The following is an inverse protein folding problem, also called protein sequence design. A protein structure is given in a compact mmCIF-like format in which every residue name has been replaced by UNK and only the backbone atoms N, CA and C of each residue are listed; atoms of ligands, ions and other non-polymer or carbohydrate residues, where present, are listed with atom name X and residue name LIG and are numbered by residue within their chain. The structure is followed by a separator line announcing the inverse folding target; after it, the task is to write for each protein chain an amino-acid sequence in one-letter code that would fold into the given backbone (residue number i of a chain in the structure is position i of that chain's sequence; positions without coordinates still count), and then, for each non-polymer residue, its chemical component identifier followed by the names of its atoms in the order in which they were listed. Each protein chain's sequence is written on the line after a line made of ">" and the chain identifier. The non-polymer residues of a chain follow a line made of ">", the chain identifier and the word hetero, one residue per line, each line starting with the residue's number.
data_IF_989044724620
#
_entry.id   IF_989044724620
#
_cell.length_a   1.000
_cell.length_b   1.000
_cell.length_c   1.000
_cell.angle_alpha   90.00
_cell.angle_beta   90.00
_cell.angle_gamma   90.00
#
_symmetry.space_group_name_H-M   'P 1'
#
loop_
_entity.id
_entity.type
_entity.pdbx_description
1 polymer ?
#
# COMPACT_ATOMS: atom_id res chain seq x y z
N UNK A 1 -6.43 -28.99 5.91
CA UNK A 1 -4.65 -28.36 5.41
C UNK A 1 -5.04 -26.83 5.41
N UNK A 2 -6.01 -26.40 6.00
CA UNK A 2 -5.43 -25.06 5.97
C UNK A 2 -5.16 -23.98 7.26
N UNK A 3 -4.32 -25.10 8.19
CA UNK A 3 -3.57 -24.52 9.41
C UNK A 3 -2.16 -23.87 9.47
N UNK A 4 -1.15 -24.28 7.78
CA UNK A 4 -0.52 -23.52 7.54
C UNK A 4 -0.23 -22.08 6.97
N UNK A 5 -1.74 -21.85 6.21
CA UNK A 5 -1.71 -20.92 5.51
C UNK A 5 -2.51 -19.46 6.60
N UNK A 6 -2.76 -20.22 7.80
CA UNK A 6 -3.29 -19.53 8.94
C UNK A 6 -2.39 -19.18 9.88
N UNK A 7 -1.32 -19.59 10.09
CA UNK A 7 0.07 -19.30 10.53
C UNK A 7 0.73 -18.56 9.91
N UNK A 8 0.98 -18.77 8.71
CA UNK A 8 1.06 -17.64 7.82
C UNK A 8 0.85 -16.52 7.90
N UNK A 9 -0.36 -16.43 8.17
CA UNK A 9 -1.17 -14.96 7.93
C UNK A 9 -0.69 -14.57 9.45
N UNK A 10 -0.58 -14.78 10.67
CA UNK A 10 0.08 -14.43 11.84
C UNK A 10 1.33 -13.98 11.69
N UNK A 11 2.17 -14.82 11.08
CA UNK A 11 3.43 -14.47 11.12
C UNK A 11 3.73 -13.38 10.38
N UNK A 12 2.91 -13.27 9.15
CA UNK A 12 2.70 -11.92 8.50
C UNK A 12 2.83 -10.91 9.51
N UNK A 13 1.54 -10.94 9.71
CA UNK A 13 1.11 -9.82 10.92
C UNK A 13 1.94 -9.34 11.57
N UNK A 14 2.70 -10.57 12.64
CA UNK A 14 3.64 -10.24 13.50
C UNK A 14 4.89 -9.02 12.95
N UNK A 15 5.31 -9.92 11.76
CA UNK A 15 6.48 -9.62 11.15
C UNK A 15 6.46 -8.18 10.81
N UNK A 16 4.87 -7.68 10.20
CA UNK A 16 4.45 -6.37 9.68
C UNK A 16 4.55 -5.33 11.52
N UNK A 17 4.42 -5.53 12.14
CA UNK A 17 3.99 -4.93 13.72
C UNK A 17 5.74 -4.96 14.08
N UNK A 18 6.13 -5.96 14.14
CA UNK A 18 7.77 -6.15 14.18
C UNK A 18 8.80 -4.66 13.52
N UNK A 19 8.79 -5.11 12.37
CA UNK A 19 9.59 -4.13 11.22
C UNK A 19 8.74 -2.85 11.69
N UNK A 20 7.66 -2.48 11.73
CA UNK A 20 6.62 -1.31 12.00
C UNK A 20 7.39 -0.46 13.70
N UNK A 21 7.38 -1.33 14.27
CA UNK A 21 7.55 -1.06 16.00
C UNK A 21 9.51 -0.07 16.15
N UNK A 22 10.16 -1.47 15.38
CA UNK A 22 11.45 -0.96 14.68
C UNK A 22 11.61 0.32 13.80
N UNK A 23 11.17 0.56 13.11
CA UNK A 23 10.53 1.87 12.60
C UNK A 23 10.75 2.88 13.05
N UNK A 24 9.87 2.69 14.42
CA UNK A 24 9.27 3.84 15.29
C UNK A 24 10.48 3.79 16.52
N UNK A 25 11.17 2.56 17.11
CA UNK A 25 12.44 3.17 17.86
C UNK A 25 13.31 3.85 16.76
N UNK A 26 13.57 3.58 15.71
CA UNK A 26 14.54 4.57 14.96
C UNK A 26 14.04 5.70 14.40
N UNK A 27 12.85 5.96 14.46
CA UNK A 27 12.07 7.45 14.65
C UNK A 27 12.67 8.34 15.56
N UNK A 28 12.46 7.85 17.04
CA UNK A 28 12.60 8.52 18.24
C UNK A 28 14.37 8.55 18.53
N UNK A 29 15.26 8.02 17.64
CA UNK A 29 16.43 7.30 17.63
C UNK A 29 17.37 8.83 16.93
N UNK A 30 16.47 8.72 16.07
CA UNK A 30 17.02 9.73 14.77
C UNK A 30 16.67 11.56 15.24
N UNK A 31 16.19 11.53 16.48
CA UNK A 31 16.14 12.92 16.85
C UNK A 31 17.53 13.50 17.67
N UNK A 32 17.47 14.90 17.42
CA UNK A 32 17.15 15.68 16.49
C UNK A 32 17.17 15.86 15.39
N UNK A 33 16.91 16.32 14.00
CA UNK A 33 17.11 15.95 12.46
C UNK A 33 16.60 17.49 11.83
N UNK A 34 17.45 17.21 10.64
CA UNK A 34 17.06 18.53 9.91
C UNK A 34 15.82 18.83 9.43
N UNK A 35 15.30 20.16 8.62
CA UNK A 35 13.92 20.88 8.72
C UNK A 35 13.18 20.07 7.81
N UNK A 36 13.79 19.45 6.60
CA UNK A 36 13.31 18.66 5.20
C UNK A 36 12.51 17.45 6.33
N UNK A 37 12.85 17.01 6.91
CA UNK A 37 12.74 15.90 8.06
C UNK A 37 10.75 15.70 8.24
N UNK A 38 10.61 16.42 8.41
CA UNK A 38 9.01 17.31 8.90
C UNK A 38 8.53 16.61 7.46
N UNK A 39 8.77 16.65 6.41
CA UNK A 39 7.67 15.92 5.36
C UNK A 39 8.35 14.54 5.20
N UNK A 40 8.91 13.73 5.76
CA UNK A 40 9.65 12.13 5.79
C UNK A 40 8.87 12.12 6.79
N UNK A 41 8.53 12.77 8.07
CA UNK A 41 7.76 12.31 9.25
C UNK A 41 5.98 12.07 8.53
N UNK A 42 5.80 13.18 8.09
CA UNK A 42 4.15 13.02 7.70
C UNK A 42 4.65 12.03 6.79
N UNK A 43 5.03 11.64 5.68
CA UNK A 43 4.99 10.72 5.22
C UNK A 43 4.83 8.67 5.58
N UNK A 44 5.80 8.91 6.68
CA UNK A 44 6.21 7.72 7.42
C UNK A 44 4.78 7.47 8.51
N UNK A 45 3.66 8.10 8.93
CA UNK A 45 2.99 8.39 9.45
C UNK A 45 1.68 7.87 8.78
N UNK A 46 1.76 8.41 7.71
CA UNK A 46 0.37 7.98 6.84
C UNK A 46 0.91 7.14 6.16
N UNK A 47 1.69 5.89 6.36
CA UNK A 47 2.14 4.48 5.85
C UNK A 47 1.92 3.47 6.59
N UNK A 48 1.26 4.04 8.23
CA UNK A 48 2.13 3.44 9.27
C UNK A 48 0.54 2.84 9.42
N UNK A 49 -0.44 3.41 8.78
CA UNK A 49 -2.27 3.36 8.94
C UNK A 49 -2.20 1.93 8.12
N UNK A 50 -1.30 2.26 6.82
CA UNK A 50 -1.51 0.89 6.00
C UNK A 50 -0.71 -0.14 6.58
N UNK A 51 0.85 -0.15 6.96
CA UNK A 51 1.65 -0.95 7.46
C UNK A 51 0.71 -1.67 8.88
N UNK A 52 -0.26 -1.23 9.34
CA UNK A 52 -1.00 -1.62 10.62
C UNK A 52 -2.15 -2.61 10.07
N UNK A 53 -3.28 -1.67 9.72
CA UNK A 53 -4.38 -2.07 9.23
C UNK A 53 -4.74 -3.28 8.15
N UNK A 54 -4.35 -2.43 7.22
CA UNK A 54 -3.89 -3.98 5.98
C UNK A 54 -3.89 -5.10 6.17
N UNK A 55 -2.51 -5.79 6.85
CA UNK A 55 -2.23 -6.99 7.53
C UNK A 55 -2.89 -7.24 8.40
N UNK A 56 -3.61 -6.47 9.47
CA UNK A 56 -4.68 -6.72 10.18
C UNK A 56 -5.99 -7.42 9.62
N UNK A 57 -6.51 -6.98 8.61
CA UNK A 57 -7.62 -7.06 7.64
C UNK A 57 -7.50 -8.16 7.44
N UNK A 58 -6.13 -8.30 6.58
CA UNK A 58 -5.65 -9.28 5.56
C UNK A 58 -5.77 -10.60 6.56
N UNK A 59 -5.28 -10.58 7.54
CA UNK A 59 -5.46 -11.82 8.78
C UNK A 59 -7.13 -12.33 9.36
N UNK A 60 -7.80 -11.13 9.29
CA UNK A 60 -9.32 -11.47 9.45
C UNK A 60 -10.10 -12.29 8.31
N UNK A 61 -9.46 -12.18 7.05
CA UNK A 61 -10.06 -12.54 5.93
C UNK A 61 -9.08 -13.70 6.22
N UNK A 62 -8.54 -13.99 6.14
CA UNK A 62 -7.29 -15.37 5.97
C UNK A 62 -7.91 -16.49 7.03
N UNK A 63 -7.88 -15.93 8.08
CA UNK A 63 -8.82 -16.64 9.28
C UNK A 63 -9.85 -17.49 8.98
N UNK A 64 -10.57 -16.56 8.26
CA UNK A 64 -11.91 -17.09 8.03
C UNK A 64 -11.79 -17.72 6.50
N UNK A 65 -11.40 -17.34 5.61
CA UNK A 65 -11.15 -17.86 4.19
C UNK A 65 -9.66 -18.07 3.81
N UNK A 66 -9.21 -19.12 4.08
CA UNK A 66 -7.42 -19.00 3.94
C UNK A 66 -7.37 -19.10 2.50
N UNK A 67 -7.57 -19.73 1.56
CA UNK A 67 -7.59 -19.61 0.14
C UNK A 67 -8.07 -18.37 -0.49
N UNK A 68 -8.48 -17.33 0.16
CA UNK A 68 -9.09 -16.08 -0.63
C UNK A 68 -7.66 -14.80 -0.94
N UNK A 69 -7.25 -14.56 -2.21
CA UNK A 69 -6.31 -14.01 -2.48
C UNK A 69 -6.69 -12.89 -2.11
N UNK A 70 -8.32 -12.39 -1.77
CA UNK A 70 -7.95 -10.58 -1.55
C UNK A 70 -7.11 -10.36 0.20
N UNK A 71 -7.14 -11.08 0.93
CA UNK A 71 -6.67 -11.42 2.27
C UNK A 71 -5.43 -10.89 2.47
N UNK A 72 -4.33 -12.10 1.40
CA UNK A 72 -2.90 -12.25 0.88
C UNK A 72 -2.48 -10.90 0.30
N UNK A 73 -3.53 -10.64 -0.70
CA UNK A 73 -2.87 -8.90 -1.04
C UNK A 73 -3.02 -8.07 -0.04
N UNK A 74 -3.95 -7.86 0.78
CA UNK A 74 -3.65 -6.76 1.78
C UNK A 74 -2.46 -7.37 2.57
N UNK A 75 -2.55 -8.44 3.21
CA UNK A 75 -1.23 -8.87 4.14
C UNK A 75 0.09 -8.73 3.33
N UNK A 76 0.35 -8.86 2.08
CA UNK A 76 1.62 -8.45 1.26
C UNK A 76 1.49 -6.67 1.16
N UNK A 77 0.61 -5.91 0.88
CA UNK A 77 0.95 -4.44 0.98
C UNK A 77 1.46 -3.57 2.00
N UNK A 78 0.37 -4.49 3.47
CA UNK A 78 1.30 -4.48 4.91
C UNK A 78 2.17 -4.39 4.83
N UNK A 79 2.85 -5.83 4.53
CA UNK A 79 4.41 -6.19 4.58
C UNK A 79 5.35 -5.01 3.93
N UNK A 80 4.98 -5.36 2.66
CA UNK A 80 5.96 -3.80 1.60
C UNK A 80 5.80 -2.19 2.34
N UNK A 81 4.72 -2.12 2.70
CA UNK A 81 5.04 -0.96 3.42
C UNK A 81 5.33 -0.91 4.90
N UNK A 82 5.42 -1.86 5.69
CA UNK A 82 6.11 -1.97 7.13
C UNK A 82 7.63 -2.13 6.41
N UNK A 83 8.54 -2.17 5.66
CA UNK A 83 9.78 -2.76 4.53
C UNK A 83 10.10 -1.16 4.32
N UNK A 84 9.02 -0.30 3.69
CA UNK A 84 9.22 0.93 3.21
C UNK A 84 9.31 1.87 4.34
N UNK A 85 8.57 1.78 5.41
CA UNK A 85 8.89 2.83 6.47
C UNK A 85 10.19 2.35 6.97
N UNK A 86 10.34 1.06 7.24
CA UNK A 86 12.01 0.67 8.13
C UNK A 86 12.58 1.39 7.54
N UNK A 87 12.76 0.87 6.07
CA UNK A 87 14.42 1.37 5.17
C UNK A 87 14.07 3.10 5.23
N UNK A 88 12.83 3.66 5.13
CA UNK A 88 13.05 5.12 5.20
C UNK A 88 13.66 5.42 6.99
N UNK A 89 13.31 5.08 7.66
CA UNK A 89 13.87 5.50 9.29
C UNK A 89 15.42 5.08 9.56
N UNK A 90 16.07 3.60 8.52
CA UNK A 90 17.10 3.32 8.63
C UNK A 90 18.14 3.99 7.89
N UNK A 91 17.60 4.54 6.90
CA UNK A 91 18.65 5.38 5.71
C UNK A 91 18.94 6.52 6.66
N UNK A 92 17.71 7.11 7.29
CA UNK A 92 18.16 8.52 7.79
C UNK A 92 18.81 8.12 9.18
N UNK A 93 18.86 6.94 9.85
CA UNK A 93 19.88 6.46 10.85
C UNK A 93 21.31 6.47 10.36
N UNK A 94 21.32 5.79 9.26
CA UNK A 94 22.67 5.55 8.91
C UNK A 94 23.39 6.69 8.21
N UNK A 95 22.49 7.83 7.67
CA UNK A 95 22.98 8.71 7.16
C UNK A 95 23.79 10.12 8.17
N UNK A 96 22.92 10.22 8.92
CA UNK A 96 22.82 11.27 9.15
C UNK A 96 22.69 11.41 10.96
N UNK A 97 22.43 10.03 11.51
CA UNK A 97 22.23 9.62 13.22
C UNK A 97 23.76 9.79 13.34
N UNK A 98 24.05 8.20 13.26
CA UNK A 98 25.03 7.51 13.14
C UNK A 98 25.77 7.34 11.74
N UNK A 99 27.16 7.82 11.29
CA UNK A 99 26.58 7.86 9.79
C UNK A 99 28.14 6.03 9.98
N UNK A 100 26.88 5.40 9.51
CA UNK A 100 27.58 3.97 9.28
C UNK A 100 27.85 4.08 7.48
N UNK A 101 28.87 2.65 7.27
CA UNK A 101 29.36 2.28 5.88
C UNK A 101 28.18 2.75 5.15
N UNK A 102 28.40 3.27 4.20
CA UNK A 102 27.78 3.92 2.75
C UNK A 102 26.44 3.04 2.03
N UNK A 103 27.55 1.75 2.17
CA UNK A 103 25.96 0.68 1.89
C UNK A 103 25.41 0.77 2.51
N UNK A 104 25.11 0.08 3.59
CA UNK A 104 23.51 -0.24 3.99
C UNK A 104 21.97 0.74 4.31
N UNK A 105 23.16 1.96 4.69
CA UNK A 105 21.78 3.34 4.40
C UNK A 105 21.46 3.52 2.51
N UNK A 106 22.05 3.32 1.98
CA UNK A 106 21.98 3.46 0.29
C UNK A 106 21.03 2.39 0.15
N UNK A 107 21.31 1.32 0.21
CA UNK A 107 20.24 0.12 -0.04
C UNK A 107 19.02 0.30 0.67
N UNK A 108 18.79 0.76 1.63
CA UNK A 108 17.86 1.58 2.37
C UNK A 108 17.09 2.65 1.83
N UNK A 109 17.64 3.37 1.34
CA UNK A 109 17.28 4.66 0.66
C UNK A 109 16.79 4.28 -0.63
N UNK A 110 17.34 3.00 -1.47
CA UNK A 110 17.39 2.78 -2.69
C UNK A 110 16.00 1.99 -2.62
N UNK A 111 15.50 1.34 -1.96
CA UNK A 111 14.36 0.34 -1.54
C UNK A 111 12.90 1.33 -1.24
N UNK A 112 13.40 2.53 -0.69
CA UNK A 112 12.67 3.28 -0.42
C UNK A 112 11.92 3.76 -1.75
N UNK A 113 12.53 4.08 -2.15
CA UNK A 113 12.24 4.88 -3.75
C UNK A 113 11.85 4.44 -4.64
N UNK A 114 11.61 3.03 -4.92
CA UNK A 114 10.52 2.37 -5.74
C UNK A 114 9.57 0.92 -4.90
N UNK A 115 9.95 0.84 -3.79
CA UNK A 115 8.77 0.09 -3.28
C UNK A 115 7.45 0.14 -3.06
N UNK A 116 6.86 1.35 -3.64
CA UNK A 116 5.71 2.13 -4.06
C UNK A 116 4.80 1.47 -5.00
N UNK A 117 6.12 0.96 -6.04
CA UNK A 117 5.54 0.70 -7.57
C UNK A 117 4.80 -0.84 -7.33
N UNK A 118 4.94 -1.62 -6.68
CA UNK A 118 4.47 -2.90 -6.09
C UNK A 118 2.78 -2.74 -5.31
N UNK A 119 2.93 -1.47 -4.45
CA UNK A 119 1.61 -1.74 -3.93
C UNK A 119 0.97 -0.69 -4.63
N UNK A 120 1.33 0.11 -5.25
CA UNK A 120 0.04 0.39 -6.49
C UNK A 120 -0.79 -0.78 -7.11
N UNK A 121 0.40 -1.66 -8.22
CA UNK A 121 0.06 -2.96 -8.48
C UNK A 121 -0.87 -3.37 -7.88
N UNK A 122 -0.60 -3.92 -6.91
CA UNK A 122 -1.11 -4.76 -5.80
C UNK A 122 -2.82 -4.29 -4.98
N UNK A 123 -2.31 -3.61 -5.13
CA UNK A 123 -4.09 -1.95 -5.14
C UNK A 123 -5.18 -2.58 -6.05
N UNK A 124 -4.24 -2.16 -7.40
CA UNK A 124 -5.18 -2.37 -8.84
C UNK A 124 -5.50 -4.06 -9.16
N UNK A 125 -4.81 -4.79 -8.74
CA UNK A 125 -5.13 -6.42 -8.14
C UNK A 125 -6.25 -6.53 -7.33
N UNK A 126 -6.19 -6.12 -6.16
CA UNK A 126 -6.98 -5.93 -4.90
C UNK A 126 -8.56 -5.14 -5.96
N UNK A 127 -8.84 -4.02 -6.33
CA UNK A 127 -9.89 -3.80 -7.15
C UNK A 127 -10.60 -4.59 -8.09
N UNK A 128 -9.38 -4.82 -9.18
CA UNK A 128 -9.81 -6.07 -10.13
C UNK A 128 -10.30 -7.54 -9.59
N UNK A 129 -10.43 -7.77 -8.47
CA UNK A 129 -10.28 -9.62 -8.14
C UNK A 129 -11.74 -9.32 -6.57
N UNK A 130 -11.96 -7.75 -6.32
CA UNK A 130 -13.26 -7.67 -5.67
C UNK A 130 -14.06 -7.77 -6.04
N UNK A 131 -15.23 -8.07 -4.93
CA UNK A 131 -14.95 -8.49 -3.53
C UNK A 131 -15.03 -10.72 -3.78
N UNK A 132 -15.11 -10.69 -5.11
CA UNK A 132 -15.20 -12.60 -5.14
C UNK A 132 -13.87 -13.20 -5.13
N UNK A 133 -12.53 -12.13 -5.38
CA UNK A 133 -11.21 -13.07 -5.56
C UNK A 133 -10.90 -13.00 -6.90
N UNK A 134 -11.62 -13.55 -7.93
CA UNK A 134 -11.67 -14.16 -9.11
C UNK A 134 -12.07 -12.57 -10.32
N UNK A 135 -11.18 -12.95 -11.21
CA UNK A 135 -11.71 -11.69 -12.41
C UNK A 135 -12.71 -11.52 -12.86
N UNK A 136 -13.63 -10.51 -13.54
CA UNK A 136 -14.79 -10.03 -14.04
C UNK A 136 -15.64 -11.76 -15.27
N UNK A 137 -14.16 -11.25 -16.18
CA UNK A 137 -14.38 -12.25 -17.28
C UNK A 137 -12.99 -12.55 -17.34
N UNK A 138 -12.96 -13.74 -18.78
CA UNK A 138 -11.30 -13.92 -19.25
C UNK A 138 -10.78 -12.61 -19.90
N UNK A 139 -11.62 -11.91 -20.12
CA UNK A 139 -10.81 -10.57 -21.00
C UNK A 139 -10.32 -10.01 -20.43
N UNK A 140 -10.34 -9.72 -18.87
CA UNK A 140 -9.69 -8.73 -18.05
C UNK A 140 -8.06 -9.57 -17.45
N UNK A 141 -8.25 -10.40 -18.03
CA UNK A 141 -6.39 -11.33 -18.05
C UNK A 141 -5.72 -10.44 -18.65
N UNK A 142 -5.96 -9.25 -19.66
CA UNK A 142 -5.34 -8.58 -20.25
C UNK A 142 -4.44 -7.53 -18.80
N UNK A 143 -5.44 -7.46 -18.60
CA UNK A 143 -5.48 -6.20 -17.50
C UNK A 143 -4.65 -6.40 -16.68
N UNK A 144 -5.01 -7.80 -16.00
CA UNK A 144 -4.16 -8.79 -15.30
C UNK A 144 -2.65 -8.96 -15.23
N UNK A 145 -1.86 -8.48 -16.61
CA UNK A 145 -1.18 -8.93 -17.76
C UNK A 145 -0.35 -8.23 -17.89
N UNK A 146 -1.06 -6.87 -18.40
CA UNK A 146 -0.52 -5.50 -18.36
C UNK A 146 0.15 -4.88 -17.07
N UNK A 147 -0.73 -4.94 -16.00
CA UNK A 147 0.07 -4.65 -14.34
C UNK A 147 1.08 -5.37 -14.32
N UNK A 148 1.11 -6.67 -14.28
CA UNK A 148 2.36 -7.49 -13.88
C UNK A 148 3.18 -7.48 -14.65
N UNK A 149 3.14 -7.09 -16.23
CA UNK A 149 4.32 -6.59 -16.89
C UNK A 149 4.94 -4.92 -17.01
N UNK A 150 4.11 -4.18 -16.81
CA UNK A 150 4.54 -3.03 -16.00
C UNK A 150 5.16 -3.05 -14.65
N UNK A 151 4.64 -3.67 -13.75
CA UNK A 151 5.49 -3.95 -12.56
C UNK A 151 7.03 -4.33 -12.65
N UNK A 152 7.03 -5.48 -13.61
CA UNK A 152 7.73 -6.59 -13.72
C UNK A 152 9.00 -5.60 -14.45
N UNK A 153 8.46 -4.95 -15.72
CA UNK A 153 9.88 -3.87 -16.30
C UNK A 153 10.26 -2.79 -15.28
N UNK A 154 9.08 -2.23 -14.48
CA UNK A 154 9.49 -0.89 -13.22
C UNK A 154 10.69 -1.30 -12.36
N UNK A 155 10.42 -2.85 -11.73
CA UNK A 155 11.19 -3.87 -11.05
C UNK A 155 12.21 -3.60 -11.22
N UNK A 156 12.19 -4.08 -12.53
CA UNK A 156 13.93 -4.79 -12.97
C UNK A 156 14.60 -3.56 -13.75
N UNK A 157 14.04 -2.64 -13.97
CA UNK A 157 15.19 -1.43 -14.36
C UNK A 157 15.46 -0.38 -13.02
N UNK A 158 14.31 -0.82 -11.82
CA UNK A 158 15.04 -0.23 -10.38
C UNK A 158 16.24 -1.19 -9.81
N UNK A 159 15.88 -2.47 -10.08
CA UNK A 159 17.04 -3.23 -9.66
C UNK A 159 18.49 -3.01 -10.41
N UNK A 160 18.42 -2.73 -11.55
CA UNK A 160 19.61 -2.07 -12.50
C UNK A 160 20.22 -1.10 -11.51
N UNK A 161 19.42 -0.92 -11.06
CA UNK A 161 19.85 0.69 -10.99
C UNK A 161 20.70 0.50 -9.45
N UNK A 162 20.85 -0.55 -8.90
CA UNK A 162 21.55 -0.88 -7.43
C UNK A 162 23.11 -0.61 -7.59
N UNK A 163 23.59 -0.84 -9.04
CA UNK A 163 25.02 0.01 -9.43
C UNK A 163 24.83 0.97 -9.58
N UNK A 164 24.10 2.16 -8.79
CA UNK A 164 24.37 3.67 -8.58
C UNK A 164 23.55 3.64 -7.65
N UNK A 165 23.86 3.32 -6.18
CA UNK A 165 23.38 3.72 -4.92
C UNK A 165 23.19 5.21 -4.96
N UNK A 166 22.37 5.97 -3.97
CA UNK A 166 22.07 7.01 -3.89
C UNK A 166 23.16 7.38 -2.40
N UNK A 167 24.01 8.38 -2.81
CA UNK A 167 24.84 8.77 -1.52
C UNK A 167 24.41 9.65 -0.82
N UNK A 168 23.12 9.82 -0.92
CA UNK A 168 22.59 11.27 0.39
C UNK A 168 20.97 10.90 0.40
N UNK A 169 20.29 11.30 1.33
CA UNK A 169 19.01 11.62 1.20
C UNK A 169 18.12 12.97 0.23
N UNK A 170 18.98 13.88 -0.16
CA UNK A 170 19.19 15.04 -1.00
C UNK A 170 19.24 14.17 -2.51
N UNK A 171 20.59 13.27 -2.69
CA UNK A 171 20.63 12.95 -4.10
C UNK A 171 19.08 11.93 -4.50
N UNK A 172 18.62 12.61 -5.63
CA UNK A 172 17.55 12.01 -6.38
C UNK A 172 18.24 10.47 -7.31
N UNK A 173 17.71 9.75 -7.25
CA UNK A 173 18.38 8.52 -7.46
C UNK A 173 18.31 9.04 -9.43
N UNK A 174 19.76 8.80 -9.88
CA UNK A 174 20.02 9.35 -10.99
C UNK A 174 20.22 8.41 -12.05
N UNK A 175 18.27 8.70 -12.40
CA UNK A 175 18.28 7.97 -14.01
C UNK A 175 19.00 8.18 -14.97
N UNK A 176 20.01 8.59 -15.21
CA UNK A 176 21.00 8.71 -15.95
C UNK A 176 21.43 7.43 -16.95
N UNK A 177 20.11 7.59 -18.06
CA UNK A 177 20.98 6.94 -19.16
C UNK A 177 19.23 6.51 -20.10
N UNK A 178 19.17 5.75 -21.13
CA UNK A 178 18.10 5.74 -21.64
C UNK A 178 16.95 4.62 -21.06
N UNK A 179 17.39 4.45 -19.92
CA UNK A 179 16.46 4.01 -18.87
C UNK A 179 14.93 5.30 -18.48
N UNK A 180 15.67 5.74 -18.52
CA UNK A 180 14.67 7.32 -17.98
C UNK A 180 13.36 7.23 -19.18
N UNK A 181 14.16 7.10 -20.80
CA UNK A 181 12.90 7.23 -22.19
C UNK A 181 11.59 5.99 -21.76
N UNK A 182 11.97 5.15 -21.31
CA UNK A 182 10.94 3.91 -20.67
C UNK A 182 10.60 4.07 -19.44
N UNK A 183 11.13 4.39 -18.91
CA UNK A 183 10.14 4.65 -17.38
C UNK A 183 9.50 5.42 -17.11
N UNK A 184 9.34 7.04 -17.65
CA UNK A 184 8.50 7.69 -18.09
C UNK A 184 6.80 7.54 -18.37
N UNK A 185 7.26 6.87 -19.76
CA UNK A 185 5.76 6.04 -20.58
C UNK A 185 5.64 4.89 -20.04
N UNK A 186 5.77 4.26 -18.58
CA UNK A 186 5.67 3.09 -18.28
C UNK A 186 5.22 3.69 -16.77
N UNK A 187 5.68 4.74 -15.94
CA UNK A 187 4.67 5.40 -14.76
C UNK A 187 3.54 5.72 -15.38
N UNK A 188 3.20 6.65 -16.60
CA UNK A 188 2.21 6.67 -16.91
C UNK A 188 1.28 6.45 -17.01
N UNK A 189 1.25 5.03 -17.16
CA UNK A 189 0.63 4.00 -17.75
C UNK A 189 -0.24 3.09 -16.84
N UNK A 190 0.67 3.32 -15.11
CA UNK A 190 -0.08 3.46 -13.94
C UNK A 190 -1.50 3.54 -13.91
N UNK A 191 -1.82 5.41 -13.41
CA UNK A 191 -2.98 5.79 -13.44
C UNK A 191 -3.87 5.17 -14.45
N UNK A 192 -4.30 5.10 -15.73
CA UNK A 192 -4.51 4.53 -16.69
C UNK A 192 -5.16 2.80 -16.36
N UNK A 193 -4.01 1.92 -15.59
CA UNK A 193 -4.31 0.60 -15.36
C UNK A 193 -4.76 0.72 -14.02
N UNK A 194 -5.02 1.42 -13.01
CA UNK A 194 -5.71 1.62 -11.84
C UNK A 194 -7.14 2.35 -12.22
N UNK A 195 -7.59 3.04 -13.10
CA UNK A 195 -9.00 3.18 -13.39
C UNK A 195 -9.14 2.36 -14.72
N UNK A 196 -8.90 1.51 -15.08
CA UNK A 196 -9.30 0.32 -15.92
C UNK A 196 -9.26 -0.70 -14.75
N UNK A 197 -8.58 -1.25 -13.69
CA UNK A 197 -8.96 -1.66 -12.75
C UNK A 197 -9.93 -1.15 -11.50
N UNK A 198 -10.51 0.05 -11.67
CA UNK A 198 -11.38 0.63 -10.92
C UNK A 198 -12.64 0.68 -11.96
N UNK A 199 -12.84 0.62 -13.44
CA UNK A 199 -14.06 0.38 -14.11
C UNK A 199 -14.70 -1.18 -14.04
N UNK A 200 -13.66 -2.25 -13.71
CA UNK A 200 -14.16 -3.76 -13.41
C UNK A 200 -15.10 -3.73 -12.38
N UNK A 201 -14.99 -2.79 -11.14
CA UNK A 201 -15.87 -3.13 -10.01
C UNK A 201 -17.21 -1.94 -10.45
N UNK A 202 -17.24 -0.94 -11.42
CA UNK A 202 -18.51 -0.61 -12.30
C UNK A 202 -19.09 -1.94 -12.82
N UNK A 203 -18.39 -2.68 -13.88
CA UNK A 203 -19.27 -3.55 -14.34
C UNK A 203 -19.82 -4.59 -13.48
N UNK A 204 -18.74 -4.98 -12.59
CA UNK A 204 -19.28 -6.07 -11.31
C UNK A 204 -20.86 -5.50 -10.95
N UNK A 205 -20.69 -4.47 -10.66
CA UNK A 205 -21.92 -3.24 -9.52
C UNK A 205 -23.34 -3.77 -10.53
N UNK A 206 -23.23 -3.81 -12.18
CA UNK A 206 -24.44 -3.65 -13.23
C UNK A 206 -25.20 -4.83 -12.69
N UNK A 207 -24.25 -6.04 -12.75
CA UNK A 207 -24.35 -7.33 -12.28
C UNK A 207 -24.57 -7.78 -10.95
N UNK A 208 -24.19 -7.64 -9.61
CA UNK A 208 -24.44 -8.22 -8.90
C UNK A 208 -25.48 -7.74 -7.86
N UNK A 209 -25.74 -8.58 -6.99
CA UNK A 209 -26.98 -8.50 -6.04
C UNK A 209 -26.71 -7.55 -5.20
N UNK A 210 -27.90 -6.87 -4.49
CA UNK A 210 -28.22 -6.15 -3.65
C UNK A 210 -26.84 -5.93 -2.56
N UNK A 211 -26.37 -7.07 -1.86
CA UNK A 211 -25.37 -7.12 -0.51
C UNK A 211 -23.71 -6.55 -1.74
N UNK A 212 -24.06 -7.15 -2.47
CA UNK A 212 -22.74 -6.88 -2.83
C UNK A 212 -22.64 -5.47 -3.94
N UNK A 213 -23.68 -5.26 -4.86
CA UNK A 213 -23.52 -3.34 -4.63
C UNK A 213 -23.38 -2.45 -3.66
N UNK A 214 -23.64 -3.37 -2.49
CA UNK A 214 -23.10 -2.13 -1.23
C UNK A 214 -21.98 -2.55 -0.54
N UNK A 215 -21.04 -3.72 -0.95
CA UNK A 215 -19.81 -3.53 -0.37
C UNK A 215 -18.69 -3.21 -2.12
N UNK A 216 -19.41 -3.36 -2.93
CA UNK A 216 -18.68 -2.13 -4.15
C UNK A 216 -18.67 -0.71 -4.13
N UNK A 217 -19.82 -0.40 -3.26
CA UNK A 217 -20.28 1.28 -3.16
C UNK A 217 -19.00 1.70 -2.19
N UNK A 218 -19.03 0.96 -1.67
CA UNK A 218 -17.70 1.61 -0.01
C UNK A 218 -16.80 1.78 -0.70
N UNK A 219 -16.23 0.66 -1.77
CA UNK A 219 -14.83 0.24 -2.18
C UNK A 219 -14.71 1.40 -2.81
N UNK A 220 -15.83 1.89 -3.96
CA UNK A 220 -15.77 2.69 -5.40
C UNK A 220 -15.40 4.09 -4.25
N UNK A 221 -16.41 4.67 -3.30
CA UNK A 221 -16.37 5.81 -2.77
C UNK A 221 -14.86 6.03 -2.08
N UNK A 222 -14.14 5.33 -1.40
CA UNK A 222 -12.98 5.42 -1.05
C UNK A 222 -12.50 5.56 -2.01
N UNK A 223 -11.91 4.78 -3.34
CA UNK A 223 -11.21 4.92 -4.40
C UNK A 223 -11.09 6.34 -4.85
N UNK A 224 -12.50 6.50 -5.39
CA UNK A 224 -13.01 8.13 -5.89
C UNK A 224 -12.31 9.33 -4.71
N UNK A 225 -12.54 9.00 -3.90
CA UNK A 225 -11.96 9.84 -2.46
C UNK A 225 -10.16 9.84 -2.15
N UNK A 226 -9.75 8.80 -1.72
CA UNK A 226 -7.92 8.35 -2.33
C UNK A 226 -7.74 9.14 -3.36
N UNK A 227 -8.17 8.99 -4.87
CA UNK A 227 -8.05 9.87 -6.11
C UNK A 227 -8.20 10.74 -6.13
N UNK A 228 -9.39 11.73 -5.49
CA UNK A 228 -9.37 13.04 -4.96
C UNK A 228 -8.57 13.94 -3.83
N UNK A 229 -7.80 13.06 -2.97
CA UNK A 229 -7.24 13.41 -1.81
C UNK A 229 -5.63 13.23 -2.83
N UNK A 230 -5.34 12.43 -3.31
CA UNK A 230 -4.31 12.40 -4.14
C UNK A 230 -4.31 13.66 -4.85
N UNK A 231 -5.11 13.98 -5.71
CA UNK A 231 -5.18 15.40 -6.69
C UNK A 231 -5.09 16.61 -6.30
N UNK A 232 -5.70 16.61 -5.12
CA UNK A 232 -5.59 18.33 -4.03
C UNK A 232 -4.47 17.99 -2.96
N UNK A 233 -4.15 17.06 -3.13
CA UNK A 233 -2.80 17.03 -2.22
C UNK A 233 -1.66 17.28 -2.79
N UNK A 234 -1.25 16.47 -3.91
CA UNK A 234 -0.44 16.90 -4.82
C UNK A 234 -0.42 18.14 -5.92
N UNK A 235 -1.40 17.98 -6.68
CA UNK A 235 -1.27 19.21 -7.36
C UNK A 235 -1.76 20.52 -6.98
N UNK A 236 -3.15 20.19 -6.54
CA UNK A 236 -4.02 21.78 -5.79
C UNK A 236 -3.21 22.66 -4.99
N UNK A 237 -2.61 21.53 -3.83
CA UNK A 237 -2.28 22.32 -2.42
C UNK A 237 -0.51 23.14 -2.86
N UNK A 238 0.09 22.34 -3.90
CA UNK A 238 1.38 22.19 -4.23
C UNK A 238 1.60 24.30 -4.96
N UNK A 239 -0.22 24.11 -5.43
CA UNK A 239 -0.11 25.42 -7.02
C UNK A 239 -0.51 26.30 -5.44
N UNK A 240 -1.51 26.24 -5.04
CA UNK A 240 -1.92 27.39 -4.03
C UNK A 240 -0.93 27.77 -3.03
N UNK A 241 -0.69 26.94 -2.24
CA UNK A 241 0.15 27.95 -1.15
C UNK A 241 1.90 27.72 -1.14
N UNK A 242 2.55 28.97 -1.27
CA UNK A 242 3.88 28.94 -1.36
C UNK A 242 4.26 28.67 -0.10
N UNK A 243 4.26 28.28 0.95
CA UNK A 243 4.70 28.32 2.30
C UNK A 243 4.97 26.53 2.37
N UNK A 244 6.16 26.58 2.57
CA UNK A 244 6.31 24.90 2.27
C UNK A 244 5.70 24.28 3.05
N UNK A 245 5.69 24.56 4.73
CA UNK A 245 5.38 23.91 5.69
C UNK A 245 3.87 23.61 5.55
N UNK A 246 2.77 24.67 5.37
CA UNK A 246 1.53 24.47 4.93
C UNK A 246 0.81 23.34 4.12
N UNK A 247 2.01 23.95 2.91
CA UNK A 247 1.77 22.85 1.55
C UNK A 247 2.01 21.16 2.36
N UNK A 248 3.05 21.14 3.30
CA UNK A 248 3.13 19.62 3.17
C UNK A 248 2.22 19.03 4.19
N UNK A 249 1.92 19.88 5.13
CA UNK A 249 1.00 19.50 6.25
C UNK A 249 -0.47 19.18 5.88
N UNK A 250 -1.01 20.13 4.92
CA UNK A 250 -2.43 20.09 3.89
C UNK A 250 -2.38 19.14 3.31
N UNK A 251 -1.38 18.71 2.36
CA UNK A 251 -1.22 18.07 1.10
C UNK A 251 -1.26 16.74 2.04
N UNK A 252 -0.35 16.32 2.68
CA UNK A 252 0.24 15.34 3.27
C UNK A 252 -1.45 14.89 4.32
N UNK A 253 -1.46 15.82 4.88
CA UNK A 253 -2.84 15.23 5.78
C UNK A 253 -3.60 15.27 4.99
N UNK A 254 -4.08 15.58 3.67
CA UNK A 254 -4.83 14.94 2.87
C UNK A 254 -4.82 13.78 1.83
N UNK A 255 -4.05 13.04 1.83
CA UNK A 255 -3.75 11.89 1.56
C UNK A 255 -3.58 11.30 2.13
N UNK A 256 -3.49 11.33 4.12
CA UNK A 256 -3.76 10.27 4.78
C UNK A 256 -5.58 10.30 5.00
N UNK A 257 -5.94 11.31 4.63
CA UNK A 257 -7.72 11.16 4.99
C UNK A 257 -7.80 10.20 3.67
N UNK A 258 -7.19 10.47 2.67
CA UNK A 258 -7.77 9.14 1.27
C UNK A 258 -7.13 7.91 1.72
N UNK A 259 -6.16 7.18 2.47
CA UNK A 259 -5.86 5.88 2.87
C UNK A 259 -6.50 5.84 3.78
N UNK A 260 -7.09 6.48 4.73
CA UNK A 260 -7.96 6.00 6.31
C UNK A 260 -8.97 5.90 5.36
N UNK A 261 -10.14 6.06 4.63
CA UNK A 261 -11.33 6.04 3.65
C UNK A 261 -11.06 4.84 3.22
N UNK A 262 -9.84 4.49 2.48
CA UNK A 262 -9.90 3.30 1.88
C UNK A 262 -9.52 1.89 3.15
N UNK A 263 -9.07 2.03 4.34
CA UNK A 263 -9.22 1.20 5.49
C UNK A 263 -10.50 0.85 6.05
N UNK A 264 -11.50 2.14 6.01
CA UNK A 264 -12.55 2.11 6.53
C UNK A 264 -13.70 1.69 5.65
N UNK A 265 -13.58 1.76 4.77
CA UNK A 265 -14.22 1.10 3.49
C UNK A 265 -13.95 -0.48 3.45
N UNK A 266 -12.75 -0.83 3.41
CA UNK A 266 -12.62 -1.97 3.38
C UNK A 266 -13.23 -3.03 4.67
N UNK A 267 -13.09 -2.27 5.96
CA UNK A 267 -13.33 -2.55 7.36
C UNK A 267 -15.13 -2.72 7.41
N UNK A 268 -15.84 -1.58 6.49
CA UNK A 268 -17.03 -1.63 6.93
C UNK A 268 -17.84 -2.56 5.66
N UNK A 269 -17.03 -3.03 4.60
CA UNK A 269 -17.24 -4.26 3.46
C UNK A 269 -17.00 -5.82 4.01
N UNK A 270 -15.99 -5.71 4.95
CA UNK A 270 -15.86 -6.82 5.22
C UNK A 270 -16.70 -7.37 6.69
N UNK A 271 -16.89 -6.39 7.94
CA UNK A 271 -17.25 -6.46 8.80
C UNK A 271 -18.96 -6.58 8.77
N UNK A 272 -19.23 -5.07 8.11
CA UNK A 272 -20.95 -5.19 8.19
C UNK A 272 -21.66 -5.66 6.89
N UNK A 273 -21.15 -6.16 6.22
CA UNK A 273 -22.02 -6.83 4.93
C UNK A 273 -21.23 -7.68 4.61
N UNK A 274 -21.08 -8.81 5.70
CA UNK A 274 -20.29 -10.41 5.97
C UNK A 274 -20.01 -10.71 4.46
N UNK A 275 -19.09 -10.04 4.06
CA UNK A 275 -17.86 -10.47 3.01
C UNK A 275 -17.58 -11.68 2.93
N UNK A 276 -17.20 -12.15 4.05
CA UNK A 276 -17.09 -13.80 3.81
C UNK A 276 -17.88 -14.42 4.88
N UNK A 277 -18.60 -14.44 5.05
CA UNK A 277 -19.51 -15.41 6.48
C UNK A 277 -19.49 -14.99 7.80
N UNK A 278 -18.68 -14.18 8.19
CA UNK A 278 -17.74 -13.95 9.61
C UNK A 278 -19.17 -14.57 10.77
N UNK A 279 -19.75 -13.84 10.26
CA UNK A 279 -21.16 -13.68 11.24
C UNK A 279 -21.27 -15.64 11.97
N UNK A 280 -21.35 -16.73 11.14
CA UNK A 280 -21.60 -17.39 10.96
C UNK A 280 -20.84 -18.43 12.25
N UNK A 281 -19.58 -17.61 12.34
CA UNK A 281 -18.60 -18.47 13.12
C UNK A 281 -18.56 -18.23 14.27
N UNK A 282 -18.86 -16.65 14.40
CA UNK A 282 -18.73 -15.79 15.71
C UNK A 282 -20.01 -16.33 16.28
N UNK A 283 -21.21 -16.66 15.39
CA UNK A 283 -22.43 -17.22 16.39
C UNK A 283 -22.44 -18.63 16.99
N UNK A 284 -21.48 -19.65 15.72
CA UNK A 284 -20.56 -21.12 16.17
C UNK A 284 -19.68 -20.75 17.55
N UNK A 285 -18.72 -20.08 17.37
CA UNK A 285 -17.59 -20.03 18.66
C UNK A 285 -18.34 -19.54 19.76
N UNK A 286 -19.54 -18.63 20.08
CA UNK A 286 -20.54 -18.27 20.99
C UNK A 286 -21.35 -18.96 21.56
N UNK A 287 -22.09 -20.27 21.13
CA UNK A 287 -22.47 -21.04 21.44
C UNK A 287 -21.90 -22.45 21.48
N UNK A 288 -20.63 -22.29 21.13
CA UNK A 288 -19.90 -23.48 22.22
C UNK A 288 -19.11 -23.04 23.08
N UNK A 289 -18.97 -21.57 23.61
CA UNK A 289 -19.02 -21.78 24.82
C UNK A 289 -19.49 -21.54 26.08
N UNK A 290 -21.15 -21.96 25.64
CA UNK A 290 -22.03 -21.45 26.57
C UNK A 290 -22.86 -23.17 26.72
N UNK A 291 -21.84 -24.14 26.33
CA UNK A 291 -21.89 -25.29 26.78
C UNK A 291 -20.85 -26.00 27.58
#
# INVERSE_FOLDING_TARGET
>A
MDRPLRLLAWVNLFLCLGLYAAAVALYFVNQPAPAWRQTIDLEVWNLSVLAILFPTVGLLIVVNQPRQLLGWLLGIIGLITAITVLATQFAIYGFYTQPLAHTLPAVALWLRSWLWIPIICLVAFFMLLFPTGRLPSSRWRWLAYGLLLTTGALTVINLAGLAHLPTDFTAEPALTSPWERITGPLLVSFPLLLLMSLSSLLVRWRRADVLVRHQIKWVVFASVMLGATLFLGDLVVEQIWQDPTVRIVVGRGLIALGFATVVIAILIAVLRYRLFDIDLIIRKTLQYRCV
#
